data_IF_351232290690
#
_entry.id   IF_351232290690
#
_cell.length_a   1.000
_cell.length_b   1.000
_cell.length_c   1.000
_cell.angle_alpha   90.00
_cell.angle_beta   90.00
_cell.angle_gamma   90.00
#
_symmetry.space_group_name_H-M   'P 1'
#
loop_
_entity.id
_entity.type
_entity.pdbx_description
1 polymer ?
#
# COMPACT_ATOMS: atom_id res chain seq x y z
N UNK A 1 -9.46 9.70 -22.18
CA UNK A 1 -9.34 8.24 -22.48
C UNK A 1 -8.12 7.96 -21.14
N UNK A 2 -7.13 7.99 -21.53
CA UNK A 2 -5.88 7.92 -20.41
C UNK A 2 -6.55 8.27 -18.72
N UNK A 3 -7.13 9.39 -18.56
CA UNK A 3 -7.47 9.77 -17.05
C UNK A 3 -8.37 9.15 -16.35
N UNK A 4 -9.68 8.73 -17.46
CA UNK A 4 -10.06 7.66 -16.87
C UNK A 4 -10.20 6.21 -16.43
N UNK A 5 -9.02 5.62 -16.93
CA UNK A 5 -8.37 4.80 -16.94
C UNK A 5 -7.83 4.45 -15.42
N UNK A 6 -6.71 6.03 -15.02
CA UNK A 6 -6.32 5.35 -13.75
C UNK A 6 -7.21 6.23 -12.71
N UNK A 7 -7.90 6.64 -13.22
CA UNK A 7 -9.32 7.02 -11.99
C UNK A 7 -10.01 5.67 -12.03
N UNK A 8 -10.34 4.95 -12.53
CA UNK A 8 -10.90 3.49 -12.30
C UNK A 8 -10.23 2.41 -11.69
N UNK A 9 -8.72 2.70 -11.83
CA UNK A 9 -8.11 1.95 -11.27
C UNK A 9 -8.06 1.96 -9.90
N UNK A 10 -7.63 3.66 -9.31
CA UNK A 10 -7.71 4.19 -8.36
C UNK A 10 -9.10 3.94 -7.29
N UNK A 11 -10.24 4.18 -8.38
CA UNK A 11 -11.15 3.96 -7.19
C UNK A 11 -11.75 2.31 -7.32
N UNK A 12 -11.03 1.46 -8.55
CA UNK A 12 -10.96 0.14 -7.63
C UNK A 12 -10.60 -0.33 -6.64
N UNK A 13 -8.98 0.22 -6.37
CA UNK A 13 -7.90 0.05 -4.90
C UNK A 13 -8.80 0.75 -3.95
N UNK A 14 -9.46 1.84 -4.53
CA UNK A 14 -10.27 2.27 -3.00
C UNK A 14 -11.08 1.21 -2.62
N UNK A 15 -11.45 0.51 -3.28
CA UNK A 15 -13.28 0.02 -3.28
C UNK A 15 -12.86 -1.67 -2.75
N UNK A 16 -11.81 -2.29 -3.11
CA UNK A 16 -11.45 -3.31 -2.64
C UNK A 16 -10.66 -3.29 -1.81
N UNK A 17 -9.95 -2.09 -0.78
CA UNK A 17 -10.00 -2.01 0.36
C UNK A 17 -10.52 -0.93 1.84
N UNK A 18 -11.46 -1.46 1.69
CA UNK A 18 -11.86 -0.78 2.82
C UNK A 18 -11.94 -0.37 4.18
N UNK A 19 -11.01 -1.03 4.85
CA UNK A 19 -10.27 -1.07 6.17
C UNK A 19 -8.97 -2.12 6.35
N UNK A 20 -7.86 -0.68 6.27
CA UNK A 20 -6.25 -0.87 6.13
C UNK A 20 -6.03 -1.78 7.97
N UNK A 21 -6.09 -2.76 8.26
CA UNK A 21 -4.92 -3.43 9.56
C UNK A 21 -3.72 -3.29 8.66
N UNK A 22 -2.95 -2.92 9.50
CA UNK A 22 -1.33 -3.02 9.26
C UNK A 22 -0.25 -3.68 8.62
N UNK A 23 -1.28 -5.07 8.83
CA UNK A 23 -0.73 -6.38 7.95
C UNK A 23 -0.92 -6.51 6.40
N UNK A 24 -1.27 -5.44 5.99
CA UNK A 24 -1.54 -5.75 4.75
C UNK A 24 -0.75 -4.81 3.58
N UNK A 25 -0.21 -4.02 4.44
CA UNK A 25 1.21 -3.59 3.69
C UNK A 25 2.23 -4.55 3.08
N UNK A 26 2.25 -5.14 4.09
CA UNK A 26 2.95 -6.47 3.76
C UNK A 26 2.95 -7.33 2.02
N UNK A 27 1.48 -7.44 2.49
CA UNK A 27 1.06 -8.10 1.91
C UNK A 27 1.07 -7.65 0.22
N UNK A 28 0.71 -6.54 0.77
CA UNK A 28 0.49 -5.55 -0.98
C UNK A 28 2.22 -5.46 -1.87
N UNK A 29 3.14 -5.44 -1.12
CA UNK A 29 4.75 -5.45 -1.28
C UNK A 29 5.09 -6.87 -1.92
N UNK A 30 4.39 -7.64 -0.86
CA UNK A 30 4.86 -8.73 -1.29
C UNK A 30 3.80 -9.70 -3.24
N UNK A 31 3.17 -9.18 -3.06
CA UNK A 31 2.44 -8.92 -4.32
C UNK A 31 2.32 -8.31 -5.65
N UNK A 32 2.73 -6.83 -5.54
CA UNK A 32 3.42 -6.48 -6.01
C UNK A 32 4.77 -6.71 -6.66
N UNK A 33 5.74 -7.37 -5.80
CA UNK A 33 6.86 -8.13 -6.14
C UNK A 33 6.72 -9.15 -7.05
N UNK A 34 6.18 -10.16 -7.18
CA UNK A 34 5.38 -11.14 -7.49
C UNK A 34 4.96 -10.62 -8.70
N UNK A 35 4.02 -9.50 -8.99
CA UNK A 35 3.70 -9.23 -10.02
C UNK A 35 4.59 -8.50 -11.08
N UNK A 36 6.04 -7.91 -10.52
CA UNK A 36 6.70 -7.53 -11.40
C UNK A 36 7.93 -8.17 -11.77
N UNK A 37 8.17 -9.49 -10.97
CA UNK A 37 8.37 -11.03 -11.27
C UNK A 37 7.94 -11.32 -12.81
N UNK A 38 6.94 -11.37 -12.90
CA UNK A 38 6.21 -11.61 -14.03
C UNK A 38 6.67 -11.37 -15.29
N UNK A 39 6.24 -9.92 -15.01
CA UNK A 39 6.76 -8.80 -15.96
C UNK A 39 8.58 -8.79 -16.17
N UNK A 40 9.12 -9.17 -15.53
CA UNK A 40 10.56 -9.79 -15.83
C UNK A 40 10.90 -11.31 -16.25
N UNK A 41 10.44 -11.93 -16.03
CA UNK A 41 9.69 -13.35 -16.49
C UNK A 41 9.53 -13.13 -18.20
N UNK A 42 8.15 -12.66 -18.44
CA UNK A 42 7.91 -12.35 -20.06
C UNK A 42 9.29 -11.51 -20.57
N UNK A 43 9.75 -10.67 -20.02
CA UNK A 43 11.05 -9.89 -20.72
C UNK A 43 11.89 -11.08 -20.55
N UNK A 44 12.32 -11.84 -20.29
CA UNK A 44 13.70 -12.48 -19.96
C UNK A 44 12.83 -13.98 -21.25
N UNK A 45 11.44 -14.24 -21.61
CA UNK A 45 11.46 -15.37 -22.35
C UNK A 45 11.20 -14.39 -23.88
N UNK A 46 10.65 -13.29 -24.09
CA UNK A 46 11.26 -12.62 -25.07
C UNK A 46 12.79 -12.18 -25.67
N UNK A 47 13.64 -12.14 -24.79
CA UNK A 47 15.02 -11.82 -24.95
C UNK A 47 15.23 -13.43 -25.33
N UNK A 48 15.06 -14.42 -25.25
CA UNK A 48 15.18 -15.45 -25.65
C UNK A 48 14.53 -16.26 -26.73
N UNK A 49 13.40 -15.57 -26.95
CA UNK A 49 12.80 -15.84 -28.22
C UNK A 49 13.42 -14.82 -29.51
N UNK A 50 14.09 -14.22 -29.48
CA UNK A 50 14.58 -12.97 -30.11
C UNK A 50 13.82 -11.77 -30.71
N UNK A 51 12.99 -11.45 -29.60
CA UNK A 51 12.26 -10.42 -29.75
C UNK A 51 12.91 -8.60 -30.01
N UNK A 52 12.83 -8.33 -30.68
CA UNK A 52 13.34 -6.34 -30.57
C UNK A 52 14.11 -5.65 -28.91
N UNK A 53 15.10 -6.02 -29.05
CA UNK A 53 15.91 -5.08 -28.00
C UNK A 53 14.98 -4.20 -26.72
N UNK A 54 13.92 -3.23 -28.31
CA UNK A 54 13.51 -2.12 -27.62
C UNK A 54 11.76 -2.71 -26.54
N UNK A 55 11.49 -3.59 -27.43
CA UNK A 55 10.41 -4.79 -26.74
C UNK A 55 10.91 -4.73 -25.39
N UNK A 56 11.89 -5.66 -25.09
CA UNK A 56 12.59 -6.27 -24.21
C UNK A 56 12.49 -5.05 -22.82
N UNK A 57 13.33 -4.22 -23.59
CA UNK A 57 13.66 -2.99 -22.52
C UNK A 57 12.12 -2.27 -21.76
N UNK A 58 11.53 -1.89 -22.49
CA UNK A 58 10.01 -1.39 -22.36
C UNK A 58 8.93 -2.63 -21.20
N UNK A 59 9.22 -3.97 -21.66
CA UNK A 59 8.89 -4.46 -20.38
C UNK A 59 9.46 -4.82 -19.13
N UNK A 60 10.54 -4.64 -19.33
CA UNK A 60 11.56 -4.17 -18.24
C UNK A 60 11.37 -2.91 -17.23
N UNK A 61 11.10 -1.90 -17.85
CA UNK A 61 10.96 -0.10 -17.26
C UNK A 61 9.74 -0.24 -16.40
N UNK A 62 8.42 -1.42 -17.27
CA UNK A 62 7.01 -1.69 -17.10
C UNK A 62 7.03 -2.22 -15.27
N UNK A 63 7.91 -3.23 -15.74
CA UNK A 63 8.18 -4.40 -14.00
C UNK A 63 8.85 -3.38 -13.33
N UNK A 64 9.78 -2.61 -13.80
CA UNK A 64 10.56 -1.45 -12.39
C UNK A 64 9.55 -0.45 -11.84
N UNK A 65 8.49 0.16 -12.86
CA UNK A 65 7.64 1.07 -12.32
C UNK A 65 6.67 0.57 -11.39
N UNK A 66 6.23 -0.77 -12.05
CA UNK A 66 5.07 -1.30 -10.87
C UNK A 66 6.01 -1.64 -9.63
N UNK A 67 7.38 -2.42 -9.34
CA UNK A 67 7.92 -2.41 -8.21
C UNK A 67 8.04 -1.09 -7.33
N UNK A 68 8.45 -0.33 -7.91
CA UNK A 68 8.52 1.33 -7.34
C UNK A 68 6.95 1.61 -6.66
N UNK A 69 6.17 1.92 -7.76
CA UNK A 69 4.77 1.98 -7.05
C UNK A 69 4.20 1.02 -5.73
N UNK A 70 4.84 -0.27 -5.65
CA UNK A 70 4.55 -1.14 -4.93
C UNK A 70 5.46 -0.71 -3.55
N UNK A 71 6.57 -0.48 -3.50
CA UNK A 71 6.94 -0.06 -2.39
C UNK A 71 6.83 1.29 -1.76
N UNK A 72 6.29 2.29 -2.76
CA UNK A 72 5.60 3.36 -2.13
C UNK A 72 4.55 3.33 -1.48
N UNK A 73 3.80 2.65 -2.23
CA UNK A 73 2.24 2.17 -1.71
C UNK A 73 2.20 1.37 -0.56
N UNK A 74 3.13 0.48 -0.27
CA UNK A 74 3.48 -0.09 0.63
C UNK A 74 4.09 0.30 2.47
N UNK A 75 4.91 1.61 1.56
CA UNK A 75 4.75 2.26 3.16
C UNK A 75 4.34 3.32 3.41
N UNK A 76 3.60 4.23 2.24
CA UNK A 76 2.76 4.83 2.48
C UNK A 76 1.48 4.06 3.28
N UNK A 77 1.07 3.31 3.24
CA UNK A 77 0.16 2.89 4.02
C UNK A 77 0.46 2.44 5.07
N UNK A 78 1.60 2.39 5.40
CA UNK A 78 2.19 1.63 7.19
C UNK A 78 2.40 3.12 7.56
N UNK A 79 2.64 4.17 7.46
CA UNK A 79 2.88 5.18 7.69
C UNK A 79 1.53 5.91 8.08
N UNK A 80 0.40 5.87 7.70
CA UNK A 80 -1.23 6.28 7.67
C UNK A 80 -1.48 5.68 9.05
N UNK A 81 -1.18 3.90 8.91
CA UNK A 81 -1.97 3.41 9.69
C UNK A 81 -1.02 3.44 11.52
N UNK A 82 0.47 4.07 11.37
CA UNK A 82 0.89 4.56 12.63
C UNK A 82 0.28 5.69 13.46
N UNK A 83 -0.03 6.61 11.90
CA UNK A 83 -0.83 8.40 12.24
C UNK A 83 -2.44 7.78 12.80
N UNK A 84 -2.69 6.79 12.63
CA UNK A 84 -3.94 6.05 12.82
C UNK A 84 -4.02 5.81 14.44
N UNK A 85 -3.24 5.22 14.46
CA UNK A 85 -2.96 4.30 15.47
C UNK A 85 -2.77 5.20 16.97
N UNK A 86 -2.05 6.61 16.39
CA UNK A 86 -1.79 6.93 17.53
C UNK A 86 -2.74 7.97 18.07
N UNK A 87 -3.50 8.54 17.11
CA UNK A 87 -4.51 9.24 17.52
C UNK A 87 -5.79 8.28 18.28
N UNK A 88 -6.01 7.27 18.04
CA UNK A 88 -6.85 6.33 18.71
C UNK A 88 -6.23 6.33 20.51
N UNK A 89 -5.08 5.99 20.93
CA UNK A 89 -4.14 6.09 21.61
C UNK A 89 -4.09 7.51 22.87
N UNK A 90 -4.36 8.36 22.08
CA UNK A 90 -4.45 9.96 22.41
C UNK A 90 -5.56 9.97 22.52
N UNK A 91 -6.92 9.60 21.93
CA UNK A 91 -7.64 9.74 22.48
C UNK A 91 -8.39 8.88 23.74
N UNK A 92 -7.67 7.73 24.03
CA UNK A 92 -8.00 6.49 24.95
C UNK A 92 -7.15 6.83 26.32
N UNK A 93 -6.30 7.54 26.19
CA UNK A 93 -5.36 8.47 27.16
C UNK A 93 -6.30 9.43 27.68
N UNK A 94 -7.13 10.13 26.92
CA UNK A 94 -8.37 11.31 27.34
C UNK A 94 -9.77 10.62 28.34
N UNK A 95 -10.02 10.02 27.27
CA UNK A 95 -11.07 8.87 28.68
C UNK A 95 -10.21 8.78 29.56
N UNK A 96 -9.15 7.91 29.90
CA UNK A 96 -9.09 7.28 30.81
C UNK A 96 -8.51 8.49 31.88
N UNK A 97 -8.38 9.62 31.44
CA UNK A 97 -8.06 11.06 32.23
C UNK A 97 -9.59 11.27 32.93
N UNK A 98 -10.40 11.69 32.18
CA UNK A 98 -11.75 12.05 32.79
C UNK A 98 -12.23 11.32 33.82
N UNK A 99 -12.20 9.43 33.22
CA UNK A 99 -12.49 8.72 34.40
C UNK A 99 -12.27 8.81 35.70
N UNK A 100 -10.81 8.94 35.54
CA UNK A 100 -9.89 8.77 36.88
C UNK A 100 -10.25 10.60 37.60
N UNK A 101 -10.13 11.24 36.94
CA UNK A 101 -10.64 13.00 37.61
C UNK A 101 -11.95 12.33 38.21
N UNK A 102 -13.00 11.87 37.82
CA UNK A 102 -14.35 11.57 38.36
C UNK A 102 -14.56 10.50 39.04
N UNK A 103 -13.60 10.02 39.23
CA UNK A 103 -13.46 8.71 40.67
C UNK A 103 -12.76 9.66 41.90
N UNK A 104 -11.83 10.32 41.83
CA UNK A 104 -11.50 11.27 42.81
C UNK A 104 -12.14 12.46 43.29
N UNK A 105 -13.54 12.84 42.36
CA UNK A 105 -14.34 13.85 42.99
C UNK A 105 -15.40 12.67 43.68
N UNK A 106 -15.31 11.69 43.66
CA UNK A 106 -16.58 11.25 44.45
C UNK A 106 -15.84 10.35 45.43
N UNK A 107 -14.40 10.47 46.15
CA UNK A 107 -13.43 9.85 46.99
C UNK A 107 -13.35 11.19 48.24
N UNK A 108 -13.22 12.46 47.56
CA UNK A 108 -12.88 13.60 48.51
C UNK A 108 -13.95 13.78 49.35
#
# INVERSE_FOLDING_TARGET
>A
MIKTIFTLLIVVLAGIFPKFKSGFSIFFIIAMTLLSSIFFFGAYADHTNGEPAWIVRNMIISGMIILAIGWILGLAINWQAKKYLAMTEEEKKEILKTINDATDDERG
#
